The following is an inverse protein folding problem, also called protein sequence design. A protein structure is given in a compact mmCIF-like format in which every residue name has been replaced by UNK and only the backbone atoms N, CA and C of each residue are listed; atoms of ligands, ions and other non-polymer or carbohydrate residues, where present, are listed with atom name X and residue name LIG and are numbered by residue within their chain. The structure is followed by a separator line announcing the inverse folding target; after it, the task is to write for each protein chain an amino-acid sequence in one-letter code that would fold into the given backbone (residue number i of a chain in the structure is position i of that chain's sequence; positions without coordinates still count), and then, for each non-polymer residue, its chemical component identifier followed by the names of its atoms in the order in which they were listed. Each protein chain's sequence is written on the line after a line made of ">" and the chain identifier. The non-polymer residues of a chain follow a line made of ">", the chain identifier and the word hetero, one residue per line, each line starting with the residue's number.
data_IF_129490729863
#
_entry.id   IF_129490729863
#
_cell.length_a   1.000
_cell.length_b   1.000
_cell.length_c   1.000
_cell.angle_alpha   90.00
_cell.angle_beta   90.00
_cell.angle_gamma   90.00
#
_symmetry.space_group_name_H-M   'P 1'
#
loop_
_entity.id
_entity.type
_entity.pdbx_description
1 polymer ?
#
# COMPACT_ATOMS: atom_id res chain seq x y z
N UNK A 1 20.53 -1.30 -5.42
CA UNK A 1 20.01 -2.33 -4.55
C UNK A 1 18.76 -1.97 -3.70
N UNK A 2 18.16 -2.32 -3.47
CA UNK A 2 16.60 -2.05 -2.80
C UNK A 2 16.96 -2.26 -1.45
N UNK A 3 16.87 -0.83 -0.65
CA UNK A 3 17.41 -0.96 1.11
C UNK A 3 16.81 -1.72 2.37
N UNK A 4 15.79 -2.59 1.65
CA UNK A 4 14.73 -3.71 2.60
C UNK A 4 15.97 -4.88 2.35
N UNK A 5 16.47 -5.19 1.09
CA UNK A 5 17.33 -6.62 0.46
C UNK A 5 18.53 -7.04 1.73
N UNK A 6 19.08 -5.54 2.41
CA UNK A 6 19.92 -5.56 3.58
C UNK A 6 19.56 -5.59 5.02
N UNK A 7 18.33 -5.22 5.13
CA UNK A 7 18.25 -5.12 6.28
C UNK A 7 16.99 -6.11 6.99
N UNK A 8 16.75 -6.82 5.98
CA UNK A 8 15.37 -8.43 6.29
C UNK A 8 16.59 -9.70 6.42
N UNK A 9 15.64 -10.59 6.46
CA UNK A 9 16.36 -12.00 6.45
C UNK A 9 15.26 -12.56 5.34
N UNK A 10 15.86 -13.56 4.77
CA UNK A 10 14.88 -14.25 3.25
C UNK A 10 14.11 -15.49 4.19
N UNK A 11 12.91 -15.67 4.01
CA UNK A 11 12.08 -17.00 5.01
C UNK A 11 11.20 -17.51 3.78
N UNK A 12 10.65 -18.59 4.03
CA UNK A 12 10.05 -19.65 3.00
C UNK A 12 8.87 -18.90 3.09
N UNK A 13 7.82 -19.13 2.08
CA UNK A 13 6.87 -18.22 2.40
C UNK A 13 5.81 -18.95 2.99
N UNK A 14 5.73 -20.59 3.28
CA UNK A 14 5.08 -21.74 3.73
C UNK A 14 5.20 -21.57 5.21
N UNK A 15 6.73 -20.87 6.08
CA UNK A 15 6.88 -20.63 7.52
C UNK A 15 5.90 -19.06 7.24
N UNK A 16 6.38 -18.12 6.64
CA UNK A 16 5.64 -16.60 6.64
C UNK A 16 4.11 -16.69 7.06
N UNK A 17 3.52 -17.53 5.55
CA UNK A 17 1.89 -17.73 5.68
C UNK A 17 1.55 -18.51 7.24
N UNK A 18 2.25 -19.16 7.81
CA UNK A 18 1.76 -19.96 9.22
C UNK A 18 2.33 -18.88 10.34
N UNK A 19 2.88 -17.80 10.01
CA UNK A 19 3.61 -16.55 11.18
C UNK A 19 2.43 -15.67 11.18
N UNK A 20 2.08 -15.04 9.83
CA UNK A 20 1.31 -14.10 9.69
C UNK A 20 -0.40 -14.39 10.04
N UNK A 21 -0.69 -15.81 9.86
CA UNK A 21 -2.30 -16.40 10.24
C UNK A 21 -2.30 -16.20 11.52
N UNK A 22 -1.20 -16.56 12.61
CA UNK A 22 -0.81 -16.66 14.25
C UNK A 22 -1.19 -14.84 14.55
N UNK A 23 -0.50 -13.98 13.89
CA UNK A 23 -0.26 -12.78 14.06
C UNK A 23 -1.58 -12.12 13.69
N UNK A 24 -2.42 -12.10 13.16
CA UNK A 24 -3.74 -11.88 12.61
C UNK A 24 -4.77 -12.36 13.67
N UNK A 25 -4.61 -13.73 13.85
CA UNK A 25 -5.83 -14.37 15.00
C UNK A 25 -5.49 -13.81 16.17
N UNK A 26 -4.15 -13.77 16.89
CA UNK A 26 -3.81 -12.99 17.66
C UNK A 26 -4.08 -11.25 18.02
N UNK A 27 -4.43 -10.85 17.30
CA UNK A 27 -5.30 -9.39 17.17
C UNK A 27 -6.67 -9.79 16.83
N UNK A 28 -7.78 -10.34 17.09
CA UNK A 28 -9.26 -10.85 16.82
C UNK A 28 -9.32 -9.47 16.09
N UNK A 29 -8.78 -9.36 14.88
CA UNK A 29 -9.65 -8.09 13.78
C UNK A 29 -10.84 -8.54 13.41
N UNK A 30 -11.76 -7.85 12.98
CA UNK A 30 -12.86 -8.62 12.27
C UNK A 30 -12.77 -8.24 11.01
N UNK A 31 -13.41 -9.19 9.36
CA UNK A 31 -13.64 -10.65 9.47
C UNK A 31 -12.12 -11.05 8.92
N UNK A 32 -12.05 -11.69 9.95
CA UNK A 32 -10.21 -12.33 10.02
C UNK A 32 -9.84 -13.10 8.59
N UNK A 33 -10.86 -13.14 8.25
CA UNK A 33 -10.91 -14.28 6.34
C UNK A 33 -10.72 -12.93 5.58
N UNK A 34 -10.75 -11.91 5.62
CA UNK A 34 -10.11 -10.87 4.41
C UNK A 34 -8.45 -11.05 4.50
N UNK A 35 -8.05 -10.51 5.91
CA UNK A 35 -6.84 -10.64 6.36
C UNK A 35 -6.04 -11.82 6.16
N UNK A 36 -6.13 -12.90 6.66
CA UNK A 36 -6.03 -14.10 6.53
C UNK A 36 -5.82 -14.68 4.97
N UNK A 37 -6.78 -14.43 4.03
CA UNK A 37 -6.47 -14.46 2.62
C UNK A 37 -5.10 -14.02 1.61
N UNK A 38 -4.63 -12.61 2.56
CA UNK A 38 -2.88 -12.68 1.93
C UNK A 38 -2.81 -13.75 2.24
N UNK A 39 -2.23 -14.34 3.35
CA UNK A 39 -1.47 -15.44 3.33
C UNK A 39 -1.75 -16.58 2.85
N UNK A 40 -2.74 -17.22 2.67
CA UNK A 40 -3.14 -18.35 1.64
C UNK A 40 -2.80 -17.89 0.15
N UNK A 41 -3.41 -16.57 -0.47
CA UNK A 41 -3.18 -16.19 -1.49
C UNK A 41 -1.28 -15.76 -2.12
N UNK A 42 -0.96 -15.38 -1.43
CA UNK A 42 0.80 -15.34 -1.57
C UNK A 42 1.11 -16.96 -1.62
N UNK A 43 1.02 -18.21 -1.20
CA UNK A 43 1.59 -19.20 -1.42
C UNK A 43 0.49 -19.78 -3.18
N UNK A 44 -0.42 -19.46 -3.02
CA UNK A 44 -1.42 -19.50 -4.48
C UNK A 44 -0.34 -19.15 -5.95
N UNK A 45 -0.45 -17.86 -5.75
CA UNK A 45 0.35 -16.81 -6.88
C UNK A 45 1.62 -16.92 -6.82
N UNK A 46 2.54 -17.26 -5.61
CA UNK A 46 4.16 -16.94 -5.67
C UNK A 46 4.67 -18.47 -5.10
N UNK A 47 4.12 -19.46 -5.16
CA UNK A 47 4.77 -20.74 -4.70
C UNK A 47 6.57 -21.37 -4.41
N UNK A 48 7.05 -20.98 -5.47
CA UNK A 48 8.76 -21.43 -5.16
C UNK A 48 9.22 -19.47 -4.80
N UNK A 49 8.80 -19.10 -4.45
CA UNK A 49 9.16 -17.29 -4.06
C UNK A 49 9.08 -17.50 -2.53
N UNK A 50 9.96 -16.38 -2.08
CA UNK A 50 10.39 -16.17 -0.65
C UNK A 50 10.10 -14.83 -0.04
N UNK A 51 9.70 -14.73 1.34
CA UNK A 51 9.49 -13.30 1.97
C UNK A 51 10.80 -12.62 2.34
N UNK A 52 10.99 -11.44 2.46
CA UNK A 52 11.55 -10.77 2.89
C UNK A 52 11.25 -10.53 4.22
N UNK A 53 11.60 -10.82 5.68
CA UNK A 53 11.07 -10.57 6.65
C UNK A 53 12.32 -9.61 7.28
N UNK A 54 11.47 -8.39 7.95
CA UNK A 54 12.11 -7.57 8.67
C UNK A 54 12.09 -7.52 10.33
N UNK A 55 12.75 -8.51 10.96
CA UNK A 55 11.63 -9.42 12.24
C UNK A 55 11.58 -8.10 13.87
N UNK A 56 12.15 -6.44 13.22
CA UNK A 56 12.03 -5.78 14.59
C UNK A 56 11.30 -4.48 13.76
N UNK A 57 11.00 -3.55 14.36
CA UNK A 57 9.68 -2.50 14.26
C UNK A 57 11.41 -1.39 13.34
N UNK A 58 10.94 -0.73 11.77
CA UNK A 58 11.89 -0.75 10.88
C UNK A 58 11.86 0.95 10.45
N UNK A 59 12.70 1.97 10.61
CA UNK A 59 12.29 2.97 10.10
C UNK A 59 13.33 3.61 8.89
N UNK A 60 12.78 4.36 7.79
CA UNK A 60 13.65 4.16 6.44
C UNK A 60 13.66 5.72 6.78
N UNK A 61 14.93 6.63 6.13
CA UNK A 61 14.76 7.98 6.14
C UNK A 61 14.19 8.48 5.23
N UNK A 62 14.39 7.79 3.69
CA UNK A 62 13.76 8.13 2.26
C UNK A 62 12.79 7.23 1.83
N UNK A 63 12.19 7.49 0.57
CA UNK A 63 11.46 6.77 0.04
C UNK A 63 12.16 5.43 0.02
N UNK A 64 11.26 4.51 -0.33
CA UNK A 64 11.16 2.51 -0.44
C UNK A 64 10.09 2.85 -1.64
N UNK A 65 10.98 1.65 -2.33
CA UNK A 65 9.62 1.10 -3.38
C UNK A 65 9.69 -0.27 -2.66
N UNK A 66 8.55 -1.09 -3.00
CA UNK A 66 8.70 -2.45 -3.09
C UNK A 66 7.80 -3.57 -3.97
N UNK A 67 8.29 -2.85 -5.10
CA UNK A 67 7.80 -2.92 -6.24
C UNK A 67 8.91 -4.36 -7.02
N UNK A 68 8.51 -5.03 -7.83
CA UNK A 68 9.13 -6.25 -8.02
C UNK A 68 10.84 -5.83 -8.59
N UNK A 69 10.95 -4.28 -8.98
CA UNK A 69 12.78 -4.25 -9.15
C UNK A 69 13.40 -4.16 -8.12
N UNK A 70 14.15 -4.39 -8.43
CA UNK A 70 15.26 -5.03 -7.31
C UNK A 70 14.96 -6.55 -6.07
N UNK A 71 13.34 -6.50 -5.92
CA UNK A 71 13.24 -7.42 -5.12
C UNK A 71 12.96 -9.33 -5.95
N UNK A 72 12.48 -8.54 -7.59
CA UNK A 72 12.05 -9.95 -7.91
C UNK A 72 13.66 -11.04 -7.99
N UNK A 73 14.91 -10.53 -8.41
CA UNK A 73 16.18 -10.61 -8.96
C UNK A 73 16.51 -11.35 -7.11
N UNK A 74 16.27 -11.40 -6.00
CA UNK A 74 16.27 -12.28 -5.09
C UNK A 74 15.44 -13.45 -4.83
N UNK A 75 14.29 -13.11 -5.81
CA UNK A 75 13.00 -14.47 -5.51
C UNK A 75 12.06 -13.84 -4.56
N UNK A 76 11.74 -12.40 -4.11
CA UNK A 76 11.01 -12.20 -3.05
C UNK A 76 10.04 -11.61 -3.48
N UNK A 77 8.43 -12.33 -3.17
CA UNK A 77 6.95 -11.88 -3.73
C UNK A 77 6.71 -11.26 -2.28
N UNK A 78 7.11 -11.35 -1.28
CA UNK A 78 6.35 -10.57 -0.13
C UNK A 78 7.56 -9.89 0.91
N UNK A 79 7.21 -8.83 1.30
CA UNK A 79 7.82 -8.06 2.34
C UNK A 79 6.94 -7.98 3.78
N UNK A 80 7.82 -8.49 4.80
CA UNK A 80 6.80 -8.59 6.13
C UNK A 80 7.84 -7.83 7.04
N UNK A 81 7.17 -6.78 7.49
CA UNK A 81 7.75 -6.08 8.95
C UNK A 81 7.16 -7.14 9.98
N UNK A 82 7.77 -7.63 11.00
CA UNK A 82 7.21 -8.09 12.42
C UNK A 82 7.39 -7.14 13.31
N UNK A 83 6.65 -5.92 12.89
CA UNK A 83 7.07 -4.68 13.94
C UNK A 83 6.10 -3.14 13.66
N UNK A 84 6.77 -2.16 14.08
CA UNK A 84 5.95 -1.05 13.29
C UNK A 84 7.20 -0.76 11.61
N UNK A 85 6.51 -0.18 11.36
CA UNK A 85 7.06 0.27 9.37
C UNK A 85 7.04 2.11 9.83
N UNK A 86 8.52 2.82 9.83
CA UNK A 86 8.31 4.17 9.32
C UNK A 86 8.95 4.09 8.37
N UNK A 87 8.50 5.02 7.27
CA UNK A 87 8.84 5.76 6.40
C UNK A 87 8.66 7.41 6.34
N UNK A 88 10.22 7.68 6.29
CA UNK A 88 10.24 9.23 6.36
C UNK A 88 9.83 9.90 4.78
N UNK A 89 10.09 9.65 4.05
CA UNK A 89 9.80 9.69 2.47
C UNK A 89 8.34 9.12 1.95
N UNK A 90 8.24 8.32 0.91
CA UNK A 90 7.23 7.66 0.43
C UNK A 90 7.38 5.93 0.56
N UNK A 91 6.52 5.19 0.58
CA UNK A 91 6.25 4.00 0.50
C UNK A 91 5.50 3.83 -0.74
N UNK A 92 6.09 3.13 -1.62
CA UNK A 92 5.96 3.18 -3.03
C UNK A 92 5.55 1.63 -3.27
N UNK A 93 4.69 1.50 -4.02
CA UNK A 93 4.49 0.74 -5.01
C UNK A 93 3.69 0.99 -6.41
N UNK A 94 4.41 1.35 -7.34
CA UNK A 94 3.52 1.86 -8.70
C UNK A 94 3.21 0.82 -9.75
N UNK A 95 3.69 -0.04 -9.85
CA UNK A 95 3.15 -1.47 -10.97
C UNK A 95 1.40 -1.47 -10.75
N UNK A 96 0.46 -1.00 -11.25
CA UNK A 96 -0.96 -1.28 -11.15
C UNK A 96 -1.47 -2.74 -11.22
N UNK A 97 -0.65 -3.76 -11.85
CA UNK A 97 -0.95 -5.00 -12.16
C UNK A 97 -0.10 -5.86 -10.51
N UNK A 98 0.43 -5.62 -9.77
CA UNK A 98 0.88 -6.01 -9.00
C UNK A 98 1.97 -5.38 -8.30
N UNK A 99 2.42 -6.62 -7.12
CA UNK A 99 4.20 -6.19 -6.65
C UNK A 99 4.41 -7.31 -5.67
N UNK A 100 5.04 -7.48 -4.92
CA UNK A 100 5.32 -7.80 -3.63
C UNK A 100 4.40 -7.92 -2.47
N UNK A 101 3.57 -8.87 -2.25
CA UNK A 101 2.48 -8.35 -1.20
C UNK A 101 3.13 -7.41 0.27
N UNK A 102 2.93 -7.10 0.79
CA UNK A 102 3.42 -5.98 1.94
C UNK A 102 2.40 -5.86 3.11
N UNK A 103 3.02 -6.43 4.30
CA UNK A 103 2.72 -6.79 5.62
C UNK A 103 3.75 -5.86 6.90
N UNK A 104 2.96 -5.85 7.42
CA UNK A 104 3.00 -4.77 9.09
C UNK A 104 2.55 -5.84 9.94
N UNK A 105 3.05 -5.98 10.93
CA UNK A 105 2.55 -6.34 11.83
C UNK A 105 1.83 -5.37 13.32
N UNK A 106 2.93 -4.29 13.53
CA UNK A 106 2.42 -3.11 13.97
C UNK A 106 1.47 -1.66 12.64
N UNK A 107 1.92 -0.47 13.76
CA UNK A 107 1.49 0.16 12.92
C UNK A 107 2.42 0.97 11.80
N UNK A 108 1.88 1.36 10.54
CA UNK A 108 2.42 1.77 9.43
C UNK A 108 2.70 3.60 9.50
N UNK A 109 3.60 4.22 9.60
CA UNK A 109 3.52 5.96 9.00
C UNK A 109 4.70 5.79 8.27
N UNK A 110 3.87 6.73 6.94
CA UNK A 110 4.92 7.40 5.66
C UNK A 110 4.96 9.05 5.66
N UNK A 111 5.63 9.16 4.58
CA UNK A 111 5.45 10.44 4.52
C UNK A 111 4.05 10.26 2.95
N UNK A 112 4.33 10.06 2.22
CA UNK A 112 3.15 9.67 1.26
C UNK A 112 2.93 7.90 0.66
N UNK A 113 1.83 7.48 0.49
CA UNK A 113 1.70 5.92 0.08
C UNK A 113 1.14 6.06 -1.04
N UNK A 114 1.99 5.32 -2.35
CA UNK A 114 1.66 5.19 -3.73
C UNK A 114 1.55 3.80 -3.18
N UNK A 115 0.09 2.87 -3.59
CA UNK A 115 0.08 1.35 -4.02
C UNK A 115 -1.08 1.34 -5.25
N UNK A 116 0.03 0.58 -5.94
CA UNK A 116 -0.84 -0.13 -6.94
C UNK A 116 -1.53 -1.35 -6.68
N UNK A 117 -1.27 -2.39 -7.57
CA UNK A 117 -2.20 -4.05 -7.47
C UNK A 117 -1.70 -4.70 -6.20
N UNK A 118 -0.40 -4.29 -5.80
CA UNK A 118 -0.27 -5.17 -4.37
C UNK A 118 -0.57 -5.34 -3.30
N UNK A 119 -0.98 -6.51 -2.09
CA UNK A 119 -1.79 -6.24 -1.57
C UNK A 119 -1.04 -5.80 -0.14
N UNK A 120 -1.38 -5.29 0.39
CA UNK A 120 -0.71 -4.34 1.32
C UNK A 120 -2.22 -4.57 2.76
N UNK A 121 -1.38 -5.40 3.90
CA UNK A 121 -1.72 -5.51 5.26
C UNK A 121 -1.41 -5.06 6.24
N UNK A 122 -1.67 -4.10 6.90
CA UNK A 122 -1.48 -3.77 8.15
C UNK A 122 -1.89 -3.98 9.26
N UNK A 123 -1.71 -4.69 10.65
CA UNK A 123 -2.75 -4.92 11.49
C UNK A 123 -2.89 -3.95 12.66
N UNK A 124 -2.24 -3.01 12.47
CA UNK A 124 -1.90 -1.82 13.14
C UNK A 124 -2.77 -0.77 12.60
N UNK A 125 -2.58 0.64 13.56
CA UNK A 125 -2.90 1.84 12.69
C UNK A 125 -2.30 2.14 11.31
N UNK A 126 -2.51 2.84 10.24
CA UNK A 126 -1.41 3.46 8.95
C UNK A 126 -2.02 5.11 9.10
N UNK A 127 -0.64 5.99 9.58
CA UNK A 127 -0.30 7.72 9.29
C UNK A 127 0.46 7.50 8.04
N UNK A 128 -0.49 8.38 7.10
CA UNK A 128 0.09 8.29 6.33
C UNK A 128 0.30 10.72 6.23
N UNK A 129 1.74 11.29 6.20
CA UNK A 129 0.87 12.62 6.23
C UNK A 129 0.83 13.32 5.28
N UNK A 130 0.84 12.96 4.13
CA UNK A 130 0.59 13.10 2.64
C UNK A 130 -0.55 12.84 2.17
N UNK A 131 -0.43 12.54 1.11
CA UNK A 131 -1.32 11.99 -0.05
C UNK A 131 -1.17 10.33 -0.04
N UNK A 132 -2.23 9.43 0.52
CA UNK A 132 -2.59 7.90 0.05
C UNK A 132 -3.17 7.94 -1.04
N UNK A 133 -2.39 7.15 -2.30
CA UNK A 133 -3.21 6.87 -3.46
C UNK A 133 -2.75 5.05 -3.66
N UNK A 134 -4.48 5.24 -3.79
CA UNK A 134 -4.64 3.40 -4.32
C UNK A 134 -5.13 3.68 -5.71
N UNK A 135 -4.12 2.82 -6.60
CA UNK A 135 -4.29 3.08 -8.28
C UNK A 135 -4.83 1.65 -8.56
N UNK A 136 -5.93 1.41 -9.22
CA UNK A 136 -5.85 0.12 -9.72
C UNK A 136 -6.59 -0.67 -8.96
N UNK A 137 -8.14 -1.72 -9.36
CA UNK A 137 -8.46 -2.52 -8.42
C UNK A 137 -8.01 -4.02 -8.10
N UNK A 138 -6.52 -3.78 -8.80
CA UNK A 138 -5.99 -4.85 -8.15
C UNK A 138 -4.96 -4.83 -6.62
N UNK A 139 -5.39 -5.96 -5.59
CA UNK A 139 -4.81 -5.91 -4.01
C UNK A 139 -5.85 -5.15 -3.61
N UNK A 140 -5.83 -6.03 -2.16
CA UNK A 140 -6.61 -4.75 -1.63
C UNK A 140 -5.58 -3.86 -0.14
N UNK A 141 -5.80 -2.99 0.15
CA UNK A 141 -5.31 -2.19 1.45
C UNK A 141 -6.52 -2.25 2.86
N UNK A 142 -5.75 -3.25 3.50
CA UNK A 142 -6.46 -3.77 4.72
C UNK A 142 -5.77 -3.00 5.96
N UNK A 143 -6.21 -2.47 7.24
CA UNK A 143 -5.81 -1.50 8.12
C UNK A 143 -6.07 -2.35 9.62
N UNK A 144 -6.01 -2.65 10.09
CA UNK A 144 -6.57 -3.13 11.20
C UNK A 144 -7.61 -2.21 12.02
N UNK A 145 -6.50 -1.45 12.19
CA UNK A 145 -7.17 -0.49 12.67
C UNK A 145 -7.52 0.89 12.29
N UNK A 146 -7.10 2.43 12.95
CA UNK A 146 -7.36 3.93 12.15
C UNK A 146 -6.47 3.97 10.98
N UNK A 147 -6.83 4.69 9.72
CA UNK A 147 -6.41 5.07 8.67
C UNK A 147 -6.26 6.62 8.89
N UNK A 148 -5.59 7.26 8.98
CA UNK A 148 -4.89 8.89 8.58
C UNK A 148 -4.56 9.40 7.28
N UNK A 149 -4.73 10.35 6.85
CA UNK A 149 -4.24 11.02 5.43
C UNK A 149 -4.84 12.40 5.86
N UNK A 150 -3.32 12.98 5.08
CA UNK A 150 -3.93 14.59 4.55
C UNK A 150 -4.88 14.71 2.96
N UNK A 151 -5.21 13.66 2.61
CA UNK A 151 -5.84 13.10 1.49
C UNK A 151 -6.04 11.32 0.89
N UNK A 152 -7.01 10.93 0.69
CA UNK A 152 -6.83 9.33 0.36
C UNK A 152 -8.04 9.09 -1.33
N UNK A 153 -6.81 9.02 -2.34
CA UNK A 153 -7.14 8.95 -3.46
C UNK A 153 -7.83 7.26 -3.65
N UNK A 154 -8.59 7.07 -4.08
CA UNK A 154 -8.91 5.42 -4.94
C UNK A 154 -8.92 5.33 -6.02
N UNK A 155 -9.01 4.99 -6.89
CA UNK A 155 -9.77 4.82 -8.10
C UNK A 155 -10.17 3.45 -8.21
N UNK A 156 -11.14 2.69 -8.15
CA UNK A 156 -11.32 1.35 -8.09
C UNK A 156 -10.64 0.51 -7.56
N UNK A 157 -10.36 1.20 -5.66
CA UNK A 157 -9.47 0.29 -5.27
C UNK A 157 -9.85 -0.03 -4.21
N UNK A 158 -9.75 -1.21 -3.49
CA UNK A 158 -10.05 -2.09 -2.19
C UNK A 158 -9.42 -1.43 -1.15
N UNK A 159 -10.09 -0.48 -0.52
CA UNK A 159 -9.13 0.01 0.66
C UNK A 159 -10.19 -0.23 2.21
N UNK A 160 -9.47 -0.61 3.19
CA UNK A 160 -10.68 -0.92 4.58
C UNK A 160 -9.59 -0.64 5.54
N UNK A 161 -10.32 0.03 6.53
CA UNK A 161 -9.86 0.49 7.95
C UNK A 161 -10.86 -0.75 9.10
N UNK A 162 -10.53 -0.97 9.78
CA UNK A 162 -11.15 -1.42 10.94
C UNK A 162 -11.49 -0.44 11.92
N UNK A 163 -10.74 0.16 12.17
CA UNK A 163 -11.08 1.89 13.15
C UNK A 163 -11.74 2.66 12.19
N UNK A 164 -11.16 4.13 12.55
CA UNK A 164 -11.77 5.51 12.15
C UNK A 164 -10.79 5.59 10.66
N UNK A 165 -11.82 5.96 9.62
CA UNK A 165 -10.54 6.90 8.59
C UNK A 165 -11.10 8.15 8.24
N UNK A 166 -9.68 8.68 8.51
CA UNK A 166 -9.66 10.06 8.87
C UNK A 166 -8.72 10.73 7.47
N UNK A 167 -9.20 12.24 7.40
CA UNK A 167 -9.17 12.83 5.69
C UNK A 167 -9.98 12.74 4.81
N UNK A 168 -10.59 13.69 3.50
CA UNK A 168 -11.19 13.59 2.36
C UNK A 168 -10.90 12.48 1.33
N UNK A 169 -11.69 11.66 1.60
CA UNK A 169 -11.99 10.54 0.47
C UNK A 169 -12.56 11.00 -0.79
N UNK A 170 -11.53 10.90 -1.68
CA UNK A 170 -11.66 10.96 -3.19
C UNK A 170 -11.66 9.90 -3.86
N UNK A 171 -12.39 9.82 -4.52
CA UNK A 171 -12.72 8.46 -5.36
C UNK A 171 -13.82 8.76 -6.52
N UNK A 172 -13.84 7.71 -7.63
CA UNK A 172 -14.43 7.39 -8.60
C UNK A 172 -16.29 7.03 -8.52
N UNK A 173 -16.21 6.50 -7.49
CA UNK A 173 -17.37 5.93 -6.61
C UNK A 173 -18.21 6.97 -6.20
N UNK A 174 -17.52 7.78 -5.56
CA UNK A 174 -17.66 9.32 -4.92
C UNK A 174 -18.43 10.19 -5.81
N UNK A 175 -17.82 10.31 -7.13
CA UNK A 175 -17.75 11.34 -8.13
C UNK A 175 -17.89 12.70 -7.69
N UNK A 176 -16.71 13.03 -6.91
CA UNK A 176 -16.01 13.89 -6.22
C UNK A 176 -14.52 14.26 -6.59
N UNK A 177 -13.78 13.25 -7.91
CA UNK A 177 -12.75 13.64 -8.22
C UNK A 177 -12.19 14.82 -9.06
N UNK A 178 -13.47 15.45 -9.66
CA UNK A 178 -13.43 16.58 -10.40
C UNK A 178 -13.29 17.92 -9.27
N UNK A 179 -14.46 17.62 -8.56
CA UNK A 179 -14.22 18.93 -7.41
C UNK A 179 -12.84 18.91 -6.88
N UNK A 180 -12.11 18.07 -6.66
CA UNK A 180 -10.89 17.99 -5.57
C UNK A 180 -9.70 17.98 -6.11
N UNK A 181 -9.74 17.48 -7.26
CA UNK A 181 -8.31 17.44 -8.11
C UNK A 181 -8.00 17.83 -9.28
N UNK A 182 -6.35 18.35 -9.07
CA UNK A 182 -6.53 19.59 -10.31
C UNK A 182 -6.52 19.06 -11.84
N UNK A 183 -6.73 20.01 -12.71
CA UNK A 183 -7.06 19.29 -14.24
C UNK A 183 -6.05 18.32 -14.62
N UNK A 184 -4.98 18.50 -14.26
CA UNK A 184 -3.95 18.01 -15.12
C UNK A 184 -3.80 16.24 -14.49
N UNK A 185 -4.72 16.33 -13.61
CA UNK A 185 -4.48 14.41 -13.17
C UNK A 185 -5.72 13.67 -13.87
N UNK A 186 -6.47 14.45 -14.92
CA UNK A 186 -7.19 13.74 -15.81
C UNK A 186 -6.97 12.99 -17.25
N UNK A 187 -7.33 12.53 -18.22
CA UNK A 187 -7.02 12.12 -19.15
C UNK A 187 -7.11 13.38 -20.35
N UNK A 188 -8.40 14.21 -20.23
CA UNK A 188 -8.52 15.11 -20.79
C UNK A 188 -8.82 15.94 -19.87
N UNK A 189 -8.09 17.39 -19.29
CA UNK A 189 -8.06 18.38 -18.61
C UNK A 189 -9.36 19.31 -18.88
N UNK A 190 -9.76 19.15 -20.20
CA UNK A 190 -10.90 20.38 -21.13
C UNK A 190 -12.01 19.83 -21.03
N UNK A 191 -12.07 18.67 -21.57
CA UNK A 191 -13.54 18.31 -21.22
C UNK A 191 -13.70 17.88 -19.47
N UNK A 192 -14.75 18.71 -19.26
CA UNK A 192 -15.38 18.47 -17.53
C UNK A 192 -16.27 17.50 -17.37
N UNK A 193 -16.53 16.21 -18.68
CA UNK A 193 -17.26 15.25 -18.32
C UNK A 193 -16.12 13.85 -18.06
N UNK A 194 -15.16 14.09 -18.38
CA UNK A 194 -14.03 13.07 -18.08
C UNK A 194 -13.95 12.62 -16.63
N UNK A 195 -14.16 11.88 -16.11
CA UNK A 195 -14.27 11.45 -14.50
C UNK A 195 -13.14 10.55 -14.83
N UNK A 196 -12.32 10.24 -15.35
CA UNK A 196 -11.66 9.41 -15.27
C UNK A 196 -9.92 9.81 -15.54
N UNK A 197 -9.40 9.69 -13.55
CA UNK A 197 -7.74 10.00 -13.10
C UNK A 197 -7.23 9.06 -13.90
N UNK A 198 -5.53 10.03 -14.79
CA UNK A 198 -4.95 9.45 -15.28
C UNK A 198 -3.86 8.96 -13.91
N UNK A 199 -3.66 7.16 -13.74
CA UNK A 199 -3.04 7.25 -12.50
C UNK A 199 -1.55 8.07 -12.77
N UNK A 200 -1.01 7.66 -13.86
CA UNK A 200 0.42 8.04 -14.46
C UNK A 200 0.42 9.48 -14.19
N UNK A 201 -0.62 10.57 -14.07
CA UNK A 201 0.16 12.24 -14.26
C UNK A 201 -0.19 12.51 -12.59
N UNK A 202 -0.94 11.35 -11.53
CA UNK A 202 -1.17 11.67 -10.23
C UNK A 202 0.00 11.04 -9.77
N UNK A 203 0.36 9.90 -9.79
CA UNK A 203 1.94 9.90 -9.81
C UNK A 203 3.46 10.45 -10.03
N UNK A 204 3.57 10.88 -11.18
CA UNK A 204 4.20 11.80 -12.23
C UNK A 204 4.02 13.25 -11.32
N UNK A 205 2.93 14.09 -10.60
CA UNK A 205 2.90 14.59 -9.75
C UNK A 205 2.87 14.73 -8.29
N UNK A 206 3.04 13.59 -7.96
CA UNK A 206 3.40 13.28 -6.68
C UNK A 206 4.65 13.21 -6.23
N UNK A 207 5.43 12.07 -7.38
CA UNK A 207 7.26 12.34 -7.53
C UNK A 207 7.51 13.80 -7.53
N UNK A 208 7.20 14.57 -8.49
CA UNK A 208 7.41 16.00 -8.51
C UNK A 208 7.49 16.82 -7.55
N UNK A 209 6.31 16.60 -6.56
CA UNK A 209 6.35 17.38 -5.37
C UNK A 209 5.13 18.57 -5.49
N UNK A 210 4.19 18.18 -6.93
CA UNK A 210 3.59 18.92 -7.82
C UNK A 210 2.13 18.90 -7.04
N UNK A 211 1.29 19.94 -6.79
CA UNK A 211 -0.05 19.84 -5.90
C UNK A 211 -1.18 19.09 -6.74
N UNK A 212 -1.72 17.89 -6.28
CA UNK A 212 -2.63 17.00 -7.01
C UNK A 212 -4.01 17.68 -6.59
N UNK A 213 -4.33 17.86 -5.59
CA UNK A 213 -5.16 18.70 -4.63
C UNK A 213 -5.80 19.91 -5.13
N UNK A 214 -7.03 20.37 -5.40
CA UNK A 214 -7.15 21.61 -5.67
C UNK A 214 -6.85 22.91 -4.25
N UNK A 215 -6.64 23.97 -4.01
CA UNK A 215 -6.64 24.57 -2.88
C UNK A 215 -7.60 25.61 -3.17
#
# INVERSE_FOLDING_TARGET
>A
MNPLVALGQLMPLDELARELKHRIAARGLGPPRAFERLADQILVDHPDSKALVLSASTTLPSDVSIDYEGLAEHGIATVAVLGDFSVQGRLINADSEGGPYFFVDGDLTAGEIVKGGAGFVILGSVTCRGILFCDYNHGTFLVGKDLSAAAIITCDSDLHAGGDIKGPIISDELGNMREMLVPEVFEDPDDPQDDFVDADLVRARLEAGQPVLKV
#
